data_IF_063093023557
#
_entry.id   IF_063093023557
#
_cell.length_a   1.000
_cell.length_b   1.000
_cell.length_c   1.000
_cell.angle_alpha   90.00
_cell.angle_beta   90.00
_cell.angle_gamma   90.00
#
_symmetry.space_group_name_H-M   'P 1'
#
loop_
_entity.id
_entity.type
_entity.pdbx_description
1 polymer ?
#
# COMPACT_ATOMS: atom_id res chain seq x y z
N UNK A 1 -5.53 -29.36 1.84
CA UNK A 1 -5.22 -30.59 1.24
C UNK A 1 -4.94 -30.51 -0.31
N UNK A 2 -3.63 -30.79 -0.92
CA UNK A 2 -3.84 -31.05 -2.04
C UNK A 2 -4.23 -32.09 -2.67
N UNK A 3 -3.98 -33.45 -2.14
CA UNK A 3 -4.90 -34.14 -2.72
C UNK A 3 -6.73 -34.61 -3.21
N UNK A 4 -7.28 -33.67 -1.76
CA UNK A 4 -8.34 -33.57 -2.07
C UNK A 4 -8.73 -32.78 -2.87
N UNK A 5 -8.10 -31.13 -3.44
CA UNK A 5 -8.22 -30.61 -4.76
C UNK A 5 -7.75 -31.37 -5.83
N UNK A 6 -6.93 -32.20 -5.93
CA UNK A 6 -6.36 -33.10 -7.07
C UNK A 6 -7.64 -34.16 -7.22
N UNK A 7 -7.71 -35.19 -6.38
CA UNK A 7 -9.47 -35.83 -6.23
C UNK A 7 -10.53 -35.08 -7.22
N UNK A 8 -11.11 -33.83 -6.34
CA UNK A 8 -11.91 -33.08 -7.25
C UNK A 8 -11.88 -32.77 -9.18
N UNK A 9 -10.48 -32.06 -8.82
CA UNK A 9 -10.38 -31.71 -10.46
C UNK A 9 -9.79 -32.89 -11.34
N UNK A 10 -9.79 -34.24 -10.77
CA UNK A 10 -9.43 -35.39 -12.32
C UNK A 10 -9.23 -35.89 -13.14
N UNK A 11 -10.76 -34.26 -13.82
CA UNK A 11 -10.65 -34.70 -15.10
C UNK A 11 -10.40 -33.80 -15.69
N UNK A 12 -9.60 -32.34 -15.13
CA UNK A 12 -9.03 -31.40 -15.49
C UNK A 12 -7.39 -31.16 -15.68
N UNK A 13 -7.02 -31.49 -16.51
CA UNK A 13 -4.84 -31.68 -16.50
C UNK A 13 -5.09 -30.32 -16.14
N UNK A 14 -5.09 -29.03 -17.12
CA UNK A 14 -4.82 -27.77 -16.55
C UNK A 14 -4.71 -27.42 -15.17
N UNK A 15 -6.00 -28.00 -14.29
CA UNK A 15 -5.85 -27.72 -12.72
C UNK A 15 -5.02 -28.59 -12.03
N UNK A 16 -4.59 -29.89 -12.78
CA UNK A 16 -3.78 -30.51 -11.74
C UNK A 16 -2.55 -29.72 -11.86
N UNK A 17 -2.06 -29.55 -13.24
CA UNK A 17 -0.57 -29.04 -13.43
C UNK A 17 -0.60 -28.16 -12.36
N UNK A 18 -1.76 -27.14 -12.00
CA UNK A 18 -1.67 -25.65 -11.03
C UNK A 18 -1.57 -26.17 -9.91
N UNK A 19 -2.07 -26.86 -9.52
CA UNK A 19 -2.39 -27.76 -7.94
C UNK A 19 -0.82 -28.16 -8.03
N UNK A 20 0.21 -28.52 -8.80
CA UNK A 20 0.99 -29.49 -8.50
C UNK A 20 2.39 -28.06 -8.21
N UNK A 21 2.10 -27.12 -9.04
CA UNK A 21 2.88 -25.90 -9.41
C UNK A 21 2.91 -25.26 -7.79
N UNK A 22 1.56 -25.16 -6.90
CA UNK A 22 1.62 -24.23 -6.33
C UNK A 22 1.72 -25.29 -4.90
N UNK A 23 1.50 -26.54 -5.00
CA UNK A 23 2.42 -27.20 -3.91
C UNK A 23 3.96 -27.28 -3.73
N UNK A 24 4.54 -27.10 -5.16
CA UNK A 24 6.37 -26.99 -5.20
C UNK A 24 6.02 -25.61 -4.70
N UNK A 25 5.64 -24.58 -5.15
CA UNK A 25 5.97 -23.34 -4.83
C UNK A 25 6.05 -23.04 -3.36
N UNK A 26 4.74 -23.55 -2.68
CA UNK A 26 4.71 -24.09 -1.11
C UNK A 26 5.95 -24.38 -0.75
N UNK A 27 6.09 -25.45 -0.98
CA UNK A 27 7.66 -25.92 -0.59
C UNK A 27 8.94 -25.24 -0.74
N UNK A 28 9.36 -24.79 -2.30
CA UNK A 28 9.84 -23.72 -1.95
C UNK A 28 10.14 -22.75 -1.00
N UNK A 29 9.13 -22.04 -0.79
CA UNK A 29 8.96 -20.46 0.18
C UNK A 29 9.29 -20.84 1.37
N UNK A 30 8.55 -22.64 2.26
CA UNK A 30 8.67 -22.78 3.07
C UNK A 30 10.19 -22.43 4.29
N UNK A 31 10.57 -22.06 5.20
CA UNK A 31 11.16 -21.86 5.44
C UNK A 31 12.08 -20.35 5.56
N UNK A 32 11.18 -19.87 4.73
CA UNK A 32 12.17 -18.57 4.21
C UNK A 32 11.80 -17.69 4.70
N UNK A 33 12.59 -16.31 5.12
CA UNK A 33 12.67 -15.16 5.41
C UNK A 33 11.54 -14.35 4.43
N UNK A 34 10.57 -13.40 5.23
CA UNK A 34 9.69 -12.78 4.37
C UNK A 34 10.12 -11.84 3.11
N UNK A 35 11.24 -11.39 3.29
CA UNK A 35 11.94 -11.05 1.91
C UNK A 35 12.49 -12.19 0.93
N UNK A 36 12.74 -13.29 1.44
CA UNK A 36 12.94 -14.21 0.35
C UNK A 36 11.65 -14.36 -0.60
N UNK A 37 10.60 -14.81 0.67
CA UNK A 37 9.63 -15.23 -0.01
C UNK A 37 8.46 -14.21 -1.07
N UNK A 38 8.65 -12.74 -0.38
CA UNK A 38 8.26 -11.67 -1.52
C UNK A 38 9.03 -11.35 -2.68
N UNK A 39 10.35 -11.90 -2.66
CA UNK A 39 11.16 -11.77 -3.99
C UNK A 39 10.79 -13.35 -5.20
N UNK A 40 10.38 -14.72 -4.80
CA UNK A 40 10.17 -15.78 -4.92
C UNK A 40 8.16 -15.48 -5.59
N UNK A 41 8.12 -14.66 -4.39
CA UNK A 41 6.27 -14.42 -5.45
C UNK A 41 5.99 -13.66 -6.35
N UNK A 42 7.28 -12.32 -6.41
CA UNK A 42 7.18 -11.47 -7.44
C UNK A 42 7.73 -12.19 -8.93
N UNK A 43 9.25 -12.79 -8.59
CA UNK A 43 9.92 -13.34 -9.88
C UNK A 43 9.68 -14.48 -10.39
N UNK A 44 9.37 -15.49 -9.48
CA UNK A 44 9.32 -16.61 -10.02
C UNK A 44 7.87 -17.20 -9.89
N UNK A 45 6.87 -16.99 -9.29
CA UNK A 45 5.28 -17.11 -9.70
C UNK A 45 4.79 -16.08 -10.66
N UNK A 46 5.60 -14.87 -10.99
CA UNK A 46 5.63 -14.07 -11.36
C UNK A 46 4.18 -12.70 -11.05
N UNK A 47 4.63 -12.19 -10.59
CA UNK A 47 3.37 -10.93 -9.67
C UNK A 47 3.85 -10.15 -10.47
N UNK A 48 5.08 -9.68 -10.21
CA UNK A 48 5.49 -8.10 -11.13
C UNK A 48 4.64 -8.61 -12.58
N UNK A 49 5.25 -9.35 -13.29
CA UNK A 49 4.12 -9.86 -14.28
C UNK A 49 2.54 -9.05 -14.59
N UNK A 50 2.00 -10.21 -13.81
CA UNK A 50 0.60 -9.94 -13.07
C UNK A 50 0.18 -8.19 -12.96
N UNK A 51 0.72 -7.79 -12.53
CA UNK A 51 0.99 -6.74 -11.51
C UNK A 51 1.19 -5.23 -12.63
N UNK A 52 1.73 -5.65 -13.98
CA UNK A 52 2.11 -4.74 -15.03
C UNK A 52 0.54 -5.14 -15.60
N UNK A 53 0.18 -6.33 -16.18
CA UNK A 53 -1.16 -6.13 -16.82
C UNK A 53 -2.43 -5.00 -15.79
N UNK A 54 -2.23 -5.83 -14.77
CA UNK A 54 -3.22 -5.25 -13.96
C UNK A 54 -3.59 -3.59 -13.74
N UNK A 55 -2.35 -3.19 -13.70
CA UNK A 55 -1.99 -1.61 -13.64
C UNK A 55 -2.49 -1.16 -15.23
N UNK A 56 -2.42 -1.68 -16.39
CA UNK A 56 -2.69 -1.48 -17.92
C UNK A 56 -4.30 -1.27 -18.12
N UNK A 57 -4.97 -2.80 -17.21
CA UNK A 57 -6.48 -2.72 -17.61
C UNK A 57 -7.24 -1.63 -16.56
N UNK A 58 -6.44 -1.62 -15.17
CA UNK A 58 -7.47 -0.30 -14.39
C UNK A 58 -6.52 0.96 -14.56
N UNK A 59 -5.86 1.36 -16.11
CA UNK A 59 -5.25 2.93 -16.19
C UNK A 59 -4.37 3.25 -15.16
N UNK A 60 -3.68 2.53 -13.91
CA UNK A 60 -2.86 2.65 -13.04
C UNK A 60 -1.59 2.90 -13.39
N UNK A 61 -0.55 3.96 -12.75
CA UNK A 61 0.48 3.93 -13.04
C UNK A 61 1.26 2.68 -12.49
N UNK A 62 1.85 2.13 -12.82
CA UNK A 62 3.11 1.08 -12.86
C UNK A 62 3.97 1.24 -12.08
N UNK A 63 4.57 2.01 -12.31
CA UNK A 63 5.68 2.64 -11.30
C UNK A 63 5.04 2.78 -10.08
N UNK A 64 4.10 3.31 -9.60
CA UNK A 64 3.51 3.68 -8.18
C UNK A 64 3.70 2.09 -7.19
N UNK A 65 2.73 1.30 -8.38
CA UNK A 65 2.58 -0.25 -7.65
C UNK A 65 3.67 -0.84 -7.19
N UNK A 66 5.10 -0.57 -7.64
CA UNK A 66 6.55 -1.44 -7.91
C UNK A 66 7.04 -0.27 -6.51
N UNK A 67 6.97 0.82 -6.17
CA UNK A 67 7.29 1.82 -5.28
C UNK A 67 6.57 0.79 -4.14
N UNK A 68 5.27 0.77 -4.32
CA UNK A 68 4.97 0.30 -2.92
C UNK A 68 5.03 -1.45 -2.52
N UNK A 69 5.29 -1.90 -3.84
CA UNK A 69 5.93 -3.07 -3.93
C UNK A 69 7.78 -3.51 -2.95
N UNK A 70 7.92 -2.69 -3.49
CA UNK A 70 9.53 -2.72 -3.46
C UNK A 70 9.19 -2.32 -1.81
N UNK A 71 8.69 -1.07 -1.05
CA UNK A 71 8.97 -0.58 -0.10
C UNK A 71 8.53 -2.30 0.88
N UNK A 72 7.89 -2.39 0.53
CA UNK A 72 6.79 -3.89 1.41
C UNK A 72 7.84 -4.57 1.47
N UNK A 73 8.71 -4.98 0.31
CA UNK A 73 9.39 -5.84 0.42
C UNK A 73 10.85 -5.73 1.38
N UNK A 74 11.42 -4.11 0.86
CA UNK A 74 12.38 -3.51 1.81
C UNK A 74 11.92 -4.16 3.27
N UNK A 75 10.91 -3.30 3.90
CA UNK A 75 10.75 -3.45 5.43
C UNK A 75 10.42 -5.20 6.01
N UNK A 76 10.62 -6.08 4.62
CA UNK A 76 10.21 -7.41 5.67
C UNK A 76 12.11 -7.72 5.96
N UNK A 77 12.62 -7.02 5.30
CA UNK A 77 13.93 -7.49 5.71
C UNK A 77 14.17 -7.60 6.91
N UNK A 78 13.47 -6.46 7.72
CA UNK A 78 13.74 -6.79 9.24
C UNK A 78 13.32 -7.84 10.14
N UNK A 79 12.34 -9.07 9.21
CA UNK A 79 12.26 -10.63 10.16
C UNK A 79 12.83 -11.26 9.54
N UNK A 80 12.92 -12.36 10.50
CA UNK A 80 13.59 -13.36 10.17
C UNK A 80 12.20 -14.66 9.62
N UNK A 81 11.22 -14.25 10.07
CA UNK A 81 10.11 -15.45 9.70
C UNK A 81 8.62 -14.69 9.54
N UNK A 82 8.24 -15.30 8.25
CA UNK A 82 6.51 -15.36 8.22
C UNK A 82 5.97 -14.68 9.09
N UNK A 83 5.49 -16.04 10.92
CA UNK A 83 5.23 -15.43 11.49
C UNK A 83 5.47 -14.34 12.43
N UNK A 84 7.06 -13.93 12.55
CA UNK A 84 7.04 -12.45 13.09
C UNK A 84 6.45 -11.69 12.55
N UNK A 85 6.92 -11.43 11.24
CA UNK A 85 6.57 -10.72 9.99
C UNK A 85 4.79 -10.62 10.15
N UNK A 86 4.16 -11.34 10.39
CA UNK A 86 1.92 -11.18 10.69
C UNK A 86 1.95 -10.76 11.79
N UNK A 87 2.68 -11.21 13.36
CA UNK A 87 2.57 -11.00 14.39
C UNK A 87 2.72 -9.38 14.59
N UNK A 88 3.70 -8.59 14.26
CA UNK A 88 4.39 -7.15 13.96
C UNK A 88 2.82 -6.22 13.75
N UNK A 89 2.55 -6.63 11.86
CA UNK A 89 1.64 -5.88 11.41
C UNK A 89 -0.22 -6.46 12.40
N UNK A 90 -0.48 -7.38 12.52
CA UNK A 90 -1.13 -7.79 13.70
C UNK A 90 -0.93 -6.83 14.92
N UNK A 91 0.01 -6.52 15.67
CA UNK A 91 0.37 -5.26 16.59
C UNK A 91 0.38 -3.99 16.35
N UNK A 92 0.61 -3.79 14.84
CA UNK A 92 0.54 -2.65 14.37
C UNK A 92 -1.17 -1.87 14.00
N UNK A 93 -1.85 -3.02 13.27
CA UNK A 93 -3.03 -3.16 13.50
C UNK A 93 -3.79 -2.75 14.88
N UNK A 94 -3.67 -3.05 15.57
CA UNK A 94 -3.96 -3.29 17.13
C UNK A 94 -3.95 -1.47 17.50
N UNK A 95 -2.60 -1.26 17.66
CA UNK A 95 -1.97 0.14 17.87
C UNK A 95 -2.93 1.23 16.97
N UNK A 96 -3.30 1.14 15.80
CA UNK A 96 -3.64 1.95 14.97
C UNK A 96 -5.48 2.24 15.86
N UNK A 97 -5.96 0.95 16.22
CA UNK A 97 -7.02 0.59 16.68
C UNK A 97 -7.33 1.57 17.74
N UNK A 98 -6.24 1.27 18.90
CA UNK A 98 -6.78 2.08 19.64
C UNK A 98 -5.99 3.21 19.75
N UNK A 99 -4.83 3.56 18.96
CA UNK A 99 -5.03 5.62 18.85
C UNK A 99 -6.35 6.15 18.19
N UNK A 100 -7.61 5.19 17.47
CA UNK A 100 -7.96 5.77 16.37
C UNK A 100 -9.17 6.05 17.70
N UNK A 101 -9.48 5.08 18.81
CA UNK A 101 -10.06 5.64 19.76
C UNK A 101 -9.96 6.53 21.04
N UNK A 102 -8.40 6.71 21.41
CA UNK A 102 -8.15 7.99 22.24
C UNK A 102 -8.50 8.86 21.73
N UNK A 103 -9.49 9.90 22.53
CA UNK A 103 -9.81 11.32 22.40
C UNK A 103 -8.67 12.24 22.31
N UNK A 104 -8.26 13.09 21.40
CA UNK A 104 -7.60 14.28 21.85
C UNK A 104 -6.22 13.97 22.32
N UNK A 105 -5.17 13.20 21.97
CA UNK A 105 -4.14 13.71 22.75
C UNK A 105 -3.53 15.06 22.51
N UNK A 106 -2.56 15.55 23.08
CA UNK A 106 -1.87 16.50 23.18
C UNK A 106 -0.33 16.00 21.84
N UNK A 107 -0.35 16.67 20.90
CA UNK A 107 0.70 16.46 19.92
C UNK A 107 0.37 16.79 18.81
N UNK A 108 1.22 16.32 17.58
CA UNK A 108 0.71 16.48 16.37
C UNK A 108 0.28 16.02 15.27
N UNK A 109 -1.07 16.46 14.88
CA UNK A 109 -1.78 15.38 13.99
C UNK A 109 -1.43 15.89 12.21
N UNK A 110 -1.67 14.75 12.26
CA UNK A 110 -1.14 14.01 10.81
C UNK A 110 -2.66 13.83 10.00
N UNK A 111 -3.28 14.69 9.04
CA UNK A 111 -4.18 14.54 8.00
C UNK A 111 -4.04 14.56 6.61
N UNK A 112 -4.88 14.19 5.70
CA UNK A 112 -5.07 14.42 4.41
C UNK A 112 -5.69 15.61 4.44
N UNK A 113 -5.53 16.26 3.45
CA UNK A 113 -6.41 17.84 3.13
C UNK A 113 -7.65 17.49 2.52
N UNK A 114 -8.61 16.88 2.89
CA UNK A 114 -9.77 15.94 2.99
C UNK A 114 -10.12 15.90 4.07
N UNK A 115 -9.58 15.32 4.67
CA UNK A 115 -9.33 14.83 6.27
C UNK A 115 -9.67 16.36 6.82
N UNK A 116 -8.99 17.45 6.79
CA UNK A 116 -8.63 18.48 7.24
C UNK A 116 -10.25 19.06 7.39
N UNK A 117 -10.76 18.95 5.78
CA UNK A 117 -12.60 19.48 5.90
C UNK A 117 -12.94 19.91 7.14
N UNK A 118 -13.07 21.19 6.81
CA UNK A 118 -13.78 21.99 8.64
C UNK A 118 -13.35 21.91 10.02
N UNK A 119 -12.24 21.15 10.09
CA UNK A 119 -11.07 21.42 10.80
C UNK A 119 -10.66 22.57 10.68
N UNK A 120 -10.16 23.28 12.40
CA UNK A 120 -8.79 24.65 12.41
C UNK A 120 -7.95 23.79 13.04
N UNK A 121 -6.52 24.70 13.02
CA UNK A 121 -5.50 25.12 13.87
C UNK A 121 -4.44 25.93 13.75
N UNK A 122 -3.98 25.87 15.23
CA UNK A 122 -3.33 27.50 15.14
C UNK A 122 -1.75 27.63 14.29
N UNK A 123 -1.23 25.91 13.90
CA UNK A 123 -0.15 26.09 12.85
C UNK A 123 -0.67 24.99 12.12
N UNK A 124 -0.13 25.15 10.60
CA UNK A 124 -0.22 23.96 9.61
C UNK A 124 1.01 23.62 8.84
N UNK A 125 1.28 22.88 8.76
CA UNK A 125 2.42 22.32 7.51
C UNK A 125 1.61 21.76 6.41
N UNK A 126 2.02 21.41 5.46
CA UNK A 126 1.36 21.60 4.66
C UNK A 126 3.22 20.75 3.62
N UNK A 127 2.86 19.39 3.62
CA UNK A 127 4.06 18.79 3.02
C UNK A 127 4.05 18.48 1.44
N UNK A 128 5.56 18.43 1.09
CA UNK A 128 5.37 17.79 -0.11
C UNK A 128 4.35 18.90 -1.58
N UNK A 129 4.42 20.24 -1.25
CA UNK A 129 3.52 20.66 -2.46
C UNK A 129 4.51 20.83 -3.73
N UNK A 130 4.79 19.79 -4.57
CA UNK A 130 5.51 19.81 -5.61
C UNK A 130 4.87 18.91 -7.04
N UNK A 131 5.24 19.52 -7.69
CA UNK A 131 4.83 18.79 -9.23
C UNK A 131 4.43 17.24 -8.74
N UNK A 132 3.25 16.50 -9.03
CA UNK A 132 3.22 15.42 -8.71
C UNK A 132 2.50 14.87 -8.01
N UNK A 133 2.96 16.11 -6.64
CA UNK A 133 2.26 15.22 -5.05
C UNK A 133 1.03 16.32 -5.32
N UNK A 134 1.24 17.44 -5.48
CA UNK A 134 -0.11 19.23 -5.66
C UNK A 134 0.48 19.91 -6.56
N UNK A 135 -0.55 19.47 -8.03
CA UNK A 135 -1.76 18.88 -7.79
C UNK A 135 -0.92 17.72 -8.36
N UNK A 136 -1.67 16.43 -7.95
CA UNK A 136 -1.35 14.90 -8.15
C UNK A 136 -1.47 14.78 -9.56
N UNK A 137 -0.55 13.70 -10.23
CA UNK A 137 -0.57 13.80 -11.54
C UNK A 137 -1.53 13.19 -12.50
N UNK A 138 -2.18 12.82 -11.57
CA UNK A 138 -3.38 11.85 -12.26
C UNK A 138 -4.42 12.98 -12.37
N UNK A 139 -4.46 13.77 -11.56
CA UNK A 139 -5.37 15.09 -11.50
C UNK A 139 -5.35 15.52 -12.70
N UNK A 140 -4.44 16.30 -12.93
CA UNK A 140 -3.50 16.52 -14.02
C UNK A 140 -4.19 15.86 -15.50
N UNK A 141 -3.40 14.64 -15.34
CA UNK A 141 -4.25 13.77 -16.84
C UNK A 141 -5.54 13.84 -16.80
N UNK A 142 -6.82 14.33 -15.86
CA UNK A 142 -7.76 13.99 -16.03
C UNK A 142 -8.67 15.23 -16.03
N UNK A 143 -7.52 16.31 -16.79
CA UNK A 143 -7.83 17.87 -16.43
C UNK A 143 -9.18 18.07 -14.99
N UNK A 144 -8.53 17.59 -14.14
CA UNK A 144 -9.12 17.93 -12.36
C UNK A 144 -8.17 18.33 -11.58
N UNK A 145 -6.97 19.51 -12.47
CA UNK A 145 -6.32 20.60 -11.81
C UNK A 145 -7.04 21.28 -10.75
N UNK A 146 -8.17 22.03 -11.14
CA UNK A 146 -8.73 23.10 -10.27
C UNK A 146 -9.96 22.60 -9.06
N UNK A 147 -10.06 21.18 -9.29
CA UNK A 147 -10.48 20.51 -7.94
C UNK A 147 -9.15 20.81 -6.83
N UNK A 148 -7.93 20.18 -7.41
CA UNK A 148 -6.46 20.19 -6.64
C UNK A 148 -6.35 21.39 -6.17
N UNK A 149 -6.70 22.49 -6.82
CA UNK A 149 -6.26 24.00 -6.43
C UNK A 149 -7.27 23.90 -5.42
N UNK A 150 -8.63 23.61 -4.98
CA UNK A 150 -9.40 24.02 -4.32
C UNK A 150 -9.05 23.70 -3.03
N UNK A 151 -8.63 22.11 -3.00
CA UNK A 151 -8.43 21.24 -2.02
C UNK A 151 -7.13 21.68 -1.25
N UNK A 152 -6.24 22.15 -2.06
CA UNK A 152 -4.77 23.07 -1.45
C UNK A 152 -5.52 24.30 -0.95
N UNK A 153 -6.42 24.76 -1.78
CA UNK A 153 -6.54 26.00 -0.51
C UNK A 153 -7.60 25.99 0.47
N UNK A 154 -8.18 24.90 0.74
CA UNK A 154 -8.89 24.45 1.97
C UNK A 154 -7.79 23.95 2.66
N UNK A 155 -6.79 23.50 2.86
CA UNK A 155 -5.85 22.60 3.52
C UNK A 155 -4.56 24.33 4.37
N UNK A 156 -5.01 25.12 2.96
CA UNK A 156 -4.04 26.60 3.45
C UNK A 156 -5.10 27.26 4.39
N UNK A 157 -6.77 27.19 4.30
CA UNK A 157 -7.46 28.06 5.25
C UNK A 157 -7.78 27.62 6.75
N UNK A 158 -6.92 26.14 6.78
CA UNK A 158 -6.94 25.27 8.05
C UNK A 158 -6.07 26.10 8.85
N UNK A 159 -5.22 27.20 8.57
CA UNK A 159 -4.33 27.62 9.30
C UNK A 159 -4.85 28.84 10.23
N UNK A 160 -4.81 29.04 11.26
CA UNK A 160 -5.52 30.46 12.28
C UNK A 160 -4.29 31.39 12.20
N UNK A 161 -3.07 30.81 12.68
CA UNK A 161 -1.74 32.04 12.81
C UNK A 161 -0.85 31.58 11.97
N UNK A 162 -0.69 30.45 12.21
CA UNK A 162 0.85 30.10 11.15
C UNK A 162 0.47 28.97 9.99
N UNK A 163 0.88 29.21 8.73
CA UNK A 163 1.04 28.05 7.83
C UNK A 163 2.51 28.48 6.97
N UNK A 164 2.88 26.72 7.19
CA UNK A 164 4.58 26.28 6.73
C UNK A 164 4.31 25.84 5.39
N UNK A 165 4.58 25.46 4.44
CA UNK A 165 4.55 25.22 3.32
C UNK A 165 5.75 24.35 2.66
N UNK A 166 6.11 23.07 3.06
CA UNK A 166 7.13 22.23 2.51
C UNK A 166 7.01 21.83 0.55
N UNK A 167 7.81 22.38 -0.12
CA UNK A 167 8.48 21.80 -1.26
C UNK A 167 9.70 21.12 -2.05
#
# INVERSE_FOLDING_TARGET
DYESLRKYYQNKKWMQDRIDQLEWDMKMIAGKSPYAVIQYIRKRVGYDAFLKEYAAYRRLCTEELFEVLDEIQERAKAYATIPEWFAHIEQYEENLWENSRKTQKEGICMLTMHGAKGLEYDTVFILGANEGSMPYRRAVMQDETEEERRLFYVAMTRAKRQLVISY
#
